data_IF_678497468333
#
_entry.id   IF_678497468333
#
_cell.length_a   1.000
_cell.length_b   1.000
_cell.length_c   1.000
_cell.angle_alpha   90.00
_cell.angle_beta   90.00
_cell.angle_gamma   90.00
#
_symmetry.space_group_name_H-M   'P 1'
#
loop_
_entity.id
_entity.type
_entity.pdbx_description
1 polymer ?
#
# COMPACT_ATOMS: atom_id res chain seq x y z
N UNK A 1 -18.55 3.16 -19.64
CA UNK A 1 -19.55 3.51 -18.86
C UNK A 1 -18.81 2.91 -17.42
N UNK A 2 -19.12 3.89 -16.73
CA UNK A 2 -18.83 3.82 -15.98
C UNK A 2 -19.88 3.67 -14.59
N UNK A 3 -19.45 2.18 -14.12
CA UNK A 3 -20.62 1.61 -13.11
C UNK A 3 -20.80 2.76 -11.92
N UNK A 4 -22.53 2.58 -11.07
CA UNK A 4 -22.41 3.01 -10.32
C UNK A 4 -21.45 2.76 -9.10
N UNK A 5 -21.23 3.97 -8.45
CA UNK A 5 -20.47 3.65 -7.14
C UNK A 5 -20.85 2.77 -5.78
N UNK A 6 -21.83 2.97 -5.67
CA UNK A 6 -22.52 1.64 -5.15
C UNK A 6 -22.13 0.09 -5.53
N UNK A 7 -22.16 -0.32 -7.24
CA UNK A 7 -21.63 -1.31 -7.70
C UNK A 7 -20.00 -1.33 -7.13
N UNK A 8 -19.21 -0.29 -7.64
CA UNK A 8 -18.17 -0.42 -7.29
C UNK A 8 -17.57 -0.92 -6.13
N UNK A 9 -18.17 -0.60 -5.69
CA UNK A 9 -18.35 -0.74 -3.77
C UNK A 9 -18.08 -2.25 -3.43
N UNK A 10 -19.45 -2.11 -3.89
CA UNK A 10 -19.74 -3.85 -3.75
C UNK A 10 -18.53 -4.81 -4.12
N UNK A 11 -18.37 -4.29 -5.67
CA UNK A 11 -17.02 -5.27 -6.30
C UNK A 11 -15.97 -5.06 -5.45
N UNK A 12 -15.70 -4.20 -4.53
CA UNK A 12 -14.39 -4.14 -4.19
C UNK A 12 -14.38 -4.80 -2.53
N UNK A 13 -15.56 -5.09 -2.22
CA UNK A 13 -15.54 -5.54 -1.23
C UNK A 13 -15.77 -6.97 -1.43
N UNK A 14 -16.51 -7.64 -2.06
CA UNK A 14 -16.46 -9.11 -2.76
C UNK A 14 -15.23 -9.43 -3.26
N UNK A 15 -14.09 -8.87 -3.79
CA UNK A 15 -12.76 -8.87 -4.57
C UNK A 15 -12.22 -8.63 -2.87
N UNK A 16 -12.31 -8.30 -2.21
CA UNK A 16 -11.27 -8.49 -0.77
C UNK A 16 -11.66 -9.70 -0.46
N UNK A 17 -13.08 -10.12 -0.04
CA UNK A 17 -13.41 -11.45 0.59
C UNK A 17 -12.75 -12.69 -0.54
N UNK A 18 -13.07 -12.57 -1.85
CA UNK A 18 -12.06 -13.25 -2.45
C UNK A 18 -10.71 -13.90 -1.80
N UNK A 19 -9.87 -12.38 -1.82
CA UNK A 19 -8.46 -12.70 -1.34
C UNK A 19 -8.38 -13.33 -0.23
N UNK A 20 -9.44 -13.10 0.92
CA UNK A 20 -9.16 -13.36 2.12
C UNK A 20 -10.00 -14.69 2.13
N UNK A 21 -11.11 -15.64 1.40
CA UNK A 21 -11.19 -16.65 1.48
C UNK A 21 -10.39 -17.83 0.93
N UNK A 22 -9.92 -17.33 -0.47
CA UNK A 22 -9.60 -18.22 -1.56
C UNK A 22 -7.71 -17.90 -2.11
N UNK A 23 -6.85 -16.78 -1.54
CA UNK A 23 -5.68 -16.62 -1.67
C UNK A 23 -4.69 -17.82 -1.18
N UNK A 24 -5.11 -18.38 -0.01
CA UNK A 24 -4.54 -19.16 0.58
C UNK A 24 -4.75 -20.29 0.34
N UNK A 25 -4.22 -21.44 -0.58
CA UNK A 25 -4.30 -22.63 -1.34
C UNK A 25 -4.93 -24.07 0.00
N UNK A 26 -3.74 -23.66 0.82
CA UNK A 26 -3.84 -24.70 1.72
C UNK A 26 -5.46 -24.65 2.58
N UNK A 27 -5.80 -23.42 2.78
CA UNK A 27 -7.36 -22.48 3.53
C UNK A 27 -8.27 -23.16 2.87
N UNK A 28 -8.53 -23.56 1.36
CA UNK A 28 -9.44 -23.15 0.21
C UNK A 28 -9.44 -24.72 -0.39
N UNK A 29 -11.29 -24.78 -0.75
CA UNK A 29 -11.57 -25.78 -1.52
C UNK A 29 -10.96 -25.16 -2.92
N UNK A 30 -11.48 -24.25 -2.98
CA UNK A 30 -10.97 -23.36 -4.44
C UNK A 30 -9.79 -22.49 -4.52
N UNK A 31 -8.94 -23.42 -5.08
CA UNK A 31 -7.54 -23.00 -5.58
C UNK A 31 -7.58 -21.78 -6.53
N UNK A 32 -6.92 -20.55 -6.24
CA UNK A 32 -6.85 -19.69 -7.40
C UNK A 32 -5.43 -19.28 -8.15
N UNK A 33 -5.39 -19.67 -9.26
CA UNK A 33 -4.24 -19.90 -10.02
C UNK A 33 -3.67 -19.02 -10.17
N UNK A 34 -1.80 -19.51 -10.19
CA UNK A 34 -0.72 -18.50 -9.81
C UNK A 34 -0.67 -17.64 -10.50
N UNK A 35 -1.03 -17.63 -12.06
CA UNK A 35 -1.31 -16.55 -13.12
C UNK A 35 -2.27 -15.96 -12.73
N UNK A 36 -3.52 -15.96 -11.99
CA UNK A 36 -4.27 -15.21 -11.67
C UNK A 36 -3.75 -14.22 -10.66
N UNK A 37 -3.25 -14.65 -9.78
CA UNK A 37 -2.71 -14.10 -8.90
C UNK A 37 -1.31 -13.54 -9.13
N UNK A 38 -0.25 -13.66 -9.99
CA UNK A 38 0.27 -12.43 -10.66
C UNK A 38 -0.30 -11.54 -11.43
N UNK A 39 -1.94 -11.71 -12.16
CA UNK A 39 -2.10 -10.24 -12.46
C UNK A 39 -2.87 -9.63 -11.68
N UNK A 40 -3.22 -10.30 -10.72
CA UNK A 40 -3.60 -9.22 -9.27
C UNK A 40 -2.59 -8.52 -8.70
N UNK A 41 -1.33 -9.61 -8.48
CA UNK A 41 -0.27 -8.21 -8.02
C UNK A 41 0.40 -7.56 -8.74
N UNK A 42 0.37 -7.53 -10.35
CA UNK A 42 0.97 -6.67 -11.08
C UNK A 42 -0.26 -5.20 -11.18
N UNK A 43 -1.27 -5.96 -11.28
CA UNK A 43 -2.59 -4.50 -11.45
C UNK A 43 -2.92 -3.92 -10.42
N UNK A 44 -2.97 -4.59 -8.72
CA UNK A 44 -3.38 -3.73 -7.93
C UNK A 44 -3.39 -2.30 -7.32
N UNK A 45 -1.84 -2.34 -7.02
CA UNK A 45 -1.38 -0.72 -6.33
C UNK A 45 -1.22 0.00 -7.67
N UNK A 46 -1.69 -0.16 -9.15
CA UNK A 46 -2.17 0.93 -10.49
C UNK A 46 -3.66 1.33 -10.00
N UNK A 47 -4.34 0.26 -9.79
CA UNK A 47 -5.76 0.30 -9.69
C UNK A 47 -5.62 1.05 -8.60
N UNK A 48 -5.17 0.94 -7.27
CA UNK A 48 -5.47 1.76 -6.04
C UNK A 48 -5.56 3.08 -6.54
N UNK A 49 -4.39 3.39 -7.27
CA UNK A 49 -4.21 5.20 -7.13
C UNK A 49 -5.18 5.34 -7.90
N UNK A 50 -6.13 4.92 -9.04
CA UNK A 50 -6.66 5.29 -9.79
C UNK A 50 -8.09 5.46 -9.27
N UNK A 51 -8.44 4.92 -8.11
CA UNK A 51 -9.39 4.47 -7.42
C UNK A 51 -10.32 5.52 -6.37
N UNK A 52 -11.75 5.87 -6.58
CA UNK A 52 -12.33 6.63 -5.35
C UNK A 52 -11.57 5.96 -4.24
N UNK A 53 -11.67 7.04 -3.16
CA UNK A 53 -11.29 6.71 -1.42
C UNK A 53 -12.22 5.65 -0.83
N UNK A 54 -13.15 5.52 -0.92
CA UNK A 54 -14.50 4.46 -0.42
C UNK A 54 -14.33 3.04 -0.97
N UNK A 55 -13.25 3.24 -2.73
CA UNK A 55 -12.68 1.89 -2.99
C UNK A 55 -11.16 1.71 -2.41
N UNK A 56 -10.35 2.81 -2.51
CA UNK A 56 -9.44 2.86 -1.88
C UNK A 56 -8.79 1.67 -0.61
N UNK A 57 -9.82 2.23 0.55
CA UNK A 57 -10.39 1.46 1.86
C UNK A 57 -10.04 0.02 1.41
N UNK A 58 -11.07 -0.69 1.17
CA UNK A 58 -11.04 -2.00 0.34
C UNK A 58 -9.92 -2.45 -0.32
N UNK A 59 -9.26 -1.90 -1.07
CA UNK A 59 -8.55 -2.10 -2.08
C UNK A 59 -6.72 -1.89 -1.24
N UNK A 60 -6.63 -1.22 -0.25
CA UNK A 60 -5.82 -1.52 1.11
C UNK A 60 -5.63 -3.03 2.08
N UNK A 61 -7.10 -2.64 1.96
CA UNK A 61 -7.18 -4.43 3.19
C UNK A 61 -7.01 -5.67 2.24
N UNK A 62 -7.45 -5.45 0.61
CA UNK A 62 -7.18 -6.52 0.06
C UNK A 62 -5.44 -6.58 -0.24
N UNK A 63 -4.73 -5.78 -0.36
CA UNK A 63 -3.12 -5.53 -0.79
C UNK A 63 -3.04 -5.99 0.81
N UNK A 64 -3.19 -5.60 1.92
CA UNK A 64 -2.43 -6.28 3.13
C UNK A 64 -2.66 -7.46 3.75
N UNK A 65 -4.15 -8.28 3.07
CA UNK A 65 -4.12 -9.76 2.56
C UNK A 65 -3.18 -10.62 2.31
N UNK A 66 -3.24 -9.90 0.58
CA UNK A 66 -2.45 -10.50 -0.04
C UNK A 66 -0.71 -10.71 0.62
N UNK A 67 -0.65 -9.29 0.54
CA UNK A 67 0.93 -9.39 1.17
C UNK A 67 1.57 -9.77 2.67
N UNK A 68 0.63 -10.58 3.27
CA UNK A 68 0.79 -11.55 4.18
C UNK A 68 0.85 -13.14 4.04
N UNK A 69 0.81 -13.47 2.42
CA UNK A 69 0.75 -14.63 2.03
C UNK A 69 1.97 -14.56 0.94
N UNK A 70 1.99 -13.33 -0.05
CA UNK A 70 3.04 -13.09 -0.58
C UNK A 70 4.34 -12.29 -0.58
N UNK A 71 4.51 -11.43 0.46
CA UNK A 71 5.82 -10.75 0.67
C UNK A 71 6.47 -11.29 1.87
N UNK A 72 7.73 -10.97 1.40
CA UNK A 72 8.03 -10.79 0.63
C UNK A 72 8.80 -11.43 -0.99
N UNK A 73 9.10 -13.06 -0.92
CA UNK A 73 9.49 -13.47 -1.41
C UNK A 73 8.69 -13.29 -3.18
N UNK A 74 7.21 -13.65 -2.74
CA UNK A 74 6.34 -14.14 -4.24
C UNK A 74 5.99 -12.54 -4.81
N UNK A 75 6.20 -11.33 -4.01
CA UNK A 75 5.90 -9.68 -4.08
C UNK A 75 7.00 -8.77 -4.37
N UNK A 76 8.20 -9.19 -4.41
CA UNK A 76 9.17 -8.43 -4.37
C UNK A 76 8.83 -6.91 -4.85
N UNK A 77 8.19 -7.10 -6.05
CA UNK A 77 8.16 -5.60 -6.89
C UNK A 77 7.24 -4.92 -5.91
N UNK A 78 6.51 -5.21 -5.32
CA UNK A 78 5.44 -4.13 -4.27
C UNK A 78 6.54 -3.35 -3.32
N UNK A 79 7.77 -3.32 -2.48
CA UNK A 79 7.89 -2.14 -1.59
C UNK A 79 8.64 -1.38 -2.46
N UNK A 80 9.95 -1.65 -3.70
CA UNK A 80 10.02 -0.50 -5.00
C UNK A 80 8.88 0.21 -5.61
N UNK A 81 8.02 -0.18 -5.87
CA UNK A 81 6.52 0.25 -6.92
C UNK A 81 6.33 1.28 -5.83
N UNK A 82 5.82 0.72 -4.10
CA UNK A 82 5.18 1.94 -3.69
C UNK A 82 6.41 3.20 -3.26
N UNK A 83 7.59 2.49 -2.71
CA UNK A 83 8.77 3.98 -2.91
C UNK A 83 8.91 4.71 -3.83
N UNK A 84 8.68 3.95 -5.09
CA UNK A 84 8.79 5.37 -6.53
C UNK A 84 7.54 5.98 -6.34
N UNK A 85 6.56 5.42 -6.20
CA UNK A 85 5.08 6.05 -6.22
C UNK A 85 4.44 6.87 -5.05
N UNK A 86 5.16 6.78 -3.80
CA UNK A 86 5.30 7.48 -2.77
C UNK A 86 6.01 8.96 -3.15
N UNK A 87 7.68 8.38 -3.85
CA UNK A 87 8.66 9.32 -4.21
C UNK A 87 7.68 10.46 -5.25
N UNK A 88 7.07 9.78 -6.05
CA UNK A 88 6.65 10.65 -6.80
C UNK A 88 5.45 12.02 -6.43
N UNK A 89 4.61 10.98 -5.39
CA UNK A 89 3.60 11.90 -4.62
C UNK A 89 3.86 12.99 -4.19
N UNK A 90 5.21 13.28 -3.25
CA UNK A 90 5.39 13.82 -2.06
C UNK A 90 6.86 14.29 -2.17
N UNK A 91 7.88 13.82 -3.16
CA UNK A 91 8.84 14.81 -3.93
C UNK A 91 9.09 15.47 -4.87
N UNK A 92 8.37 15.67 -5.36
CA UNK A 92 7.88 16.83 -6.92
C UNK A 92 7.11 17.56 -6.35
N UNK A 93 7.02 18.82 -6.41
CA UNK A 93 6.32 19.97 -6.76
C UNK A 93 5.24 20.20 -7.88
N UNK A 94 4.01 20.00 -7.33
CA UNK A 94 2.96 20.32 -6.80
C UNK A 94 2.76 18.70 -5.43
N UNK A 95 3.30 19.12 -4.59
CA UNK A 95 3.24 17.70 -3.64
C UNK A 95 1.93 16.95 -3.47
N UNK A 96 1.49 15.66 -3.51
CA UNK A 96 -0.04 15.86 -3.65
C UNK A 96 0.12 14.51 -2.10
N UNK A 97 -0.05 15.36 -1.07
CA UNK A 97 0.06 14.63 0.40
C UNK A 97 -1.05 13.45 0.86
N UNK A 98 -2.04 13.63 -0.19
CA UNK A 98 -3.16 12.96 0.04
C UNK A 98 -2.89 11.23 -0.62
N UNK A 99 -2.12 11.20 -2.07
CA UNK A 99 -1.60 10.00 -2.47
C UNK A 99 -0.80 9.32 -1.55
N UNK A 100 0.27 10.36 -1.16
CA UNK A 100 1.50 9.94 -0.34
C UNK A 100 0.87 9.34 0.87
N UNK A 101 -0.02 10.11 1.67
CA UNK A 101 -0.50 9.44 2.88
C UNK A 101 -1.06 8.18 2.68
N UNK A 102 -1.74 7.73 1.46
CA UNK A 102 -2.40 6.46 0.84
C UNK A 102 -1.37 5.05 0.97
N UNK A 103 -0.30 5.95 0.12
CA UNK A 103 0.58 4.95 -0.26
C UNK A 103 1.61 4.68 0.97
N UNK A 104 2.04 5.35 2.44
CA UNK A 104 2.11 5.08 3.25
C UNK A 104 1.48 4.42 4.01
N UNK A 105 0.29 4.51 4.30
CA UNK A 105 -0.71 3.85 4.90
C UNK A 105 -0.59 2.09 4.73
N UNK A 106 -0.61 1.91 3.29
CA UNK A 106 -0.27 0.45 3.10
C UNK A 106 0.79 -0.06 3.15
N UNK A 107 2.22 0.41 3.42
CA UNK A 107 3.19 0.20 3.68
C UNK A 107 2.89 -0.44 4.85
N UNK A 108 2.57 1.16 6.06
CA UNK A 108 2.26 0.29 7.57
C UNK A 108 1.49 -1.00 7.89
N UNK A 109 0.41 -1.07 6.94
CA UNK A 109 -0.37 -2.26 7.43
C UNK A 109 0.62 -3.46 6.68
N UNK A 110 1.32 -3.27 5.96
CA UNK A 110 2.49 -4.68 5.94
C UNK A 110 3.34 -5.08 7.05
N UNK A 111 3.83 -3.52 7.53
CA UNK A 111 4.75 -3.92 8.97
C UNK A 111 4.05 -4.35 9.93
N UNK A 112 2.71 -3.14 10.43
CA UNK A 112 2.09 -3.74 11.68
C UNK A 112 2.18 -5.35 11.99
N UNK A 113 2.14 -6.08 11.40
CA UNK A 113 2.07 -7.79 11.60
C UNK A 113 3.22 -7.46 12.18
N UNK A 114 4.57 -7.19 12.21
CA UNK A 114 6.04 -7.46 12.60
C UNK A 114 5.82 -7.42 14.09
N UNK A 115 5.13 -6.34 14.56
CA UNK A 115 4.62 -6.09 16.55
C UNK A 115 4.30 -7.62 17.43
N UNK A 116 3.62 -8.36 16.27
CA UNK A 116 2.72 -9.37 17.17
C UNK A 116 3.47 -11.33 16.30
N UNK A 117 4.41 -11.11 15.35
CA UNK A 117 5.22 -12.47 14.96
C UNK A 117 6.42 -12.64 15.75
N UNK A 118 6.53 -13.85 16.18
CA UNK A 118 7.83 -14.05 16.81
C UNK A 118 8.68 -14.40 16.03
N UNK A 119 9.76 -14.04 16.81
CA UNK A 119 11.33 -13.81 16.19
C UNK A 119 11.66 -15.23 15.15
N UNK A 120 12.06 -14.92 14.19
CA UNK A 120 12.43 -16.47 13.28
C UNK A 120 13.35 -15.35 12.55
N UNK A 121 14.48 -16.92 11.61
CA UNK A 121 15.40 -16.25 10.52
C UNK A 121 14.36 -15.68 9.10
N UNK A 122 12.91 -16.22 8.90
CA UNK A 122 12.59 -16.03 7.74
C UNK A 122 11.28 -14.34 8.01
N UNK A 123 11.57 -14.04 8.94
CA UNK A 123 10.69 -12.68 9.76
C UNK A 123 12.16 -11.96 9.57
N UNK A 124 13.32 -12.29 9.84
CA UNK A 124 14.58 -11.17 10.01
C UNK A 124 14.93 -10.96 8.59
N UNK A 125 14.72 -11.73 7.82
CA UNK A 125 14.89 -11.78 6.37
C UNK A 125 14.24 -10.60 5.58
N UNK A 126 12.89 -11.21 5.99
CA UNK A 126 11.88 -9.96 5.45
C UNK A 126 12.31 -8.54 6.22
N UNK A 127 12.10 -8.32 7.32
CA UNK A 127 12.83 -7.01 7.69
C UNK A 127 13.83 -6.45 7.52
N UNK A 128 15.00 -7.57 6.90
CA UNK A 128 16.19 -6.75 6.60
C UNK A 128 15.79 -6.17 5.02
N UNK A 129 15.25 -7.35 3.94
CA UNK A 129 14.57 -6.59 2.73
C UNK A 129 13.41 -5.05 2.70
N UNK A 130 12.99 -5.14 3.72
CA UNK A 130 12.47 -4.14 4.33
C UNK A 130 13.07 -2.94 4.48
N UNK A 131 13.86 -3.20 5.34
CA UNK A 131 15.29 -2.12 5.65
C UNK A 131 16.32 -1.33 4.63
N UNK A 132 16.58 -2.38 3.77
CA UNK A 132 17.44 -2.21 2.98
C UNK A 132 16.76 -1.49 1.71
N UNK A 133 15.44 -1.55 1.28
CA UNK A 133 14.86 -1.08 0.47
C UNK A 133 14.04 0.38 0.77
N UNK A 134 13.65 0.39 2.32
CA UNK A 134 12.90 1.52 2.38
C UNK A 134 13.08 2.60 3.16
N UNK A 135 14.16 2.22 4.04
CA UNK A 135 14.98 2.91 4.96
C UNK A 135 15.40 4.56 4.72
N UNK A 136 16.11 4.25 3.31
CA UNK A 136 16.33 5.33 3.26
C UNK A 136 15.43 6.19 2.36
N UNK A 137 14.63 6.23 1.66
CA UNK A 137 13.70 6.68 0.74
C UNK A 137 12.44 7.62 1.84
N UNK A 138 12.27 6.57 2.89
CA UNK A 138 11.83 7.10 4.02
C UNK A 138 12.36 8.25 4.90
N UNK A 139 13.39 8.13 4.90
CA UNK A 139 14.32 9.25 5.74
C UNK A 139 13.98 10.50 4.92
N UNK A 140 14.58 10.75 3.60
CA UNK A 140 14.08 11.55 2.75
C UNK A 140 13.35 12.19 2.32
N UNK A 141 11.82 11.58 2.78
CA UNK A 141 10.99 11.59 2.47
C UNK A 141 10.50 12.45 4.12
N UNK A 142 11.02 11.91 5.23
CA UNK A 142 10.81 12.61 6.36
C UNK A 142 11.36 14.23 6.58
N UNK A 143 12.49 14.21 6.01
CA UNK A 143 13.49 15.81 5.73
C UNK A 143 12.80 16.51 5.22
N UNK A 144 12.04 16.05 4.08
CA UNK A 144 11.26 16.75 2.77
C UNK A 144 10.24 17.44 3.32
N UNK A 145 9.32 16.15 3.82
CA UNK A 145 8.09 16.87 4.34
C UNK A 145 8.70 17.98 5.83
N UNK A 146 9.37 17.83 6.80
CA UNK A 146 9.96 18.80 7.54
C UNK A 146 10.42 19.79 7.48
N UNK A 147 10.98 19.95 6.31
CA UNK A 147 11.23 21.28 5.02
C UNK A 147 10.00 21.93 4.99
N UNK A 148 8.95 21.27 4.61
CA UNK A 148 7.61 22.28 4.12
C UNK A 148 6.41 23.00 5.26
N UNK A 149 6.67 21.95 6.55
CA UNK A 149 5.98 22.40 7.41
C UNK A 149 6.19 24.38 8.05
N UNK A 150 7.60 25.27 7.98
CA UNK A 150 7.23 26.13 8.03
C UNK A 150 7.04 27.22 7.39
N UNK A 151 6.50 26.81 5.74
CA UNK A 151 5.75 27.15 4.80
C UNK A 151 4.44 27.14 5.03
N UNK A 152 4.30 26.00 5.49
CA UNK A 152 2.83 25.69 6.28
C UNK A 152 2.17 26.50 6.92
N UNK A 153 3.00 26.98 8.46
CA UNK A 153 2.90 27.43 8.63
C UNK A 153 2.12 28.79 8.97
N UNK A 154 3.43 29.30 7.82
CA UNK A 154 3.16 30.98 7.41
C UNK A 154 1.93 31.21 6.85
N UNK A 155 1.52 30.30 5.77
CA UNK A 155 -0.12 30.37 5.22
C UNK A 155 -1.08 30.00 5.92
N UNK A 156 -1.00 29.59 7.52
CA UNK A 156 -1.95 29.27 7.84
C UNK A 156 -2.31 30.57 8.53
N UNK A 157 -1.15 31.11 8.97
CA UNK A 157 -1.46 32.82 9.36
C UNK A 157 -1.89 33.70 8.62
N UNK A 158 -1.38 33.91 7.60
CA UNK A 158 -2.11 34.80 6.69
C UNK A 158 -3.48 34.53 6.05
N UNK A 159 -3.82 33.14 6.10
CA UNK A 159 -5.41 32.60 6.23
C UNK A 159 -6.52 32.96 7.07
N UNK A 160 -5.47 33.27 8.55
CA UNK A 160 -6.26 33.74 9.79
C UNK A 160 -6.30 35.20 10.03
N UNK A 161 -6.04 36.08 8.79
CA UNK A 161 -5.97 37.72 8.82
C UNK A 161 -7.01 38.30 7.99
#
# INVERSE_FOLDING_TARGET
EEAPAHVRQAGAVFFKNMCKQHWDAEASDIAISESVKQQVRDGLLSLFLVVPEAVQAQLSEAISIIASHDFPERWQGLLPALVQQAGSALGTAPKDYKKGTALLQIGHSIFRRYRHVFKSDELFREIKYVLDHFQAPLLELFKATLADLPGAQAAAGAAGC
#
